data_IF_702497269809
#
_entry.id   IF_702497269809
#
_cell.length_a   1.000
_cell.length_b   1.000
_cell.length_c   1.000
_cell.angle_alpha   90.00
_cell.angle_beta   90.00
_cell.angle_gamma   90.00
#
_symmetry.space_group_name_H-M   'P 1'
#
loop_
_entity.id
_entity.type
_entity.pdbx_description
1 polymer ?
#
# COMPACT_ATOMS: atom_id res chain seq x y z
N UNK A 1 -14.35 -54.67 -52.40
CA UNK A 1 -14.75 -53.39 -52.84
C UNK A 1 -14.75 -52.21 -51.01
N UNK A 2 -13.49 -51.68 -50.37
CA UNK A 2 -13.65 -51.30 -49.50
C UNK A 2 -13.94 -49.49 -49.98
N UNK A 3 -14.80 -48.73 -49.09
CA UNK A 3 -15.08 -47.47 -49.33
C UNK A 3 -14.54 -46.69 -48.06
N UNK A 4 -13.58 -45.99 -48.68
CA UNK A 4 -12.59 -45.10 -47.72
C UNK A 4 -13.74 -43.79 -47.16
N UNK A 5 -13.90 -43.96 -46.03
CA UNK A 5 -14.52 -42.82 -45.35
C UNK A 5 -13.67 -41.44 -45.37
N UNK A 6 -13.73 -40.74 -46.20
CA UNK A 6 -13.33 -39.56 -45.85
C UNK A 6 -13.23 -38.62 -44.26
N UNK A 7 -12.09 -38.51 -43.84
CA UNK A 7 -12.62 -37.71 -42.57
C UNK A 7 -12.89 -36.14 -43.10
N UNK A 8 -14.07 -35.81 -42.21
CA UNK A 8 -14.13 -34.37 -42.68
C UNK A 8 -13.41 -33.12 -41.88
N UNK A 9 -12.10 -33.15 -42.69
CA UNK A 9 -11.26 -32.09 -42.35
C UNK A 9 -11.85 -31.23 -42.02
N UNK A 10 -13.03 -30.47 -42.33
CA UNK A 10 -13.54 -28.85 -41.78
C UNK A 10 -14.15 -29.18 -40.71
N UNK A 11 -14.61 -30.33 -39.73
CA UNK A 11 -15.66 -30.66 -39.10
C UNK A 11 -14.23 -30.44 -38.10
N UNK A 12 -13.12 -31.43 -38.10
CA UNK A 12 -12.22 -31.18 -37.43
C UNK A 12 -11.39 -29.79 -37.14
N UNK A 13 -11.14 -29.42 -38.13
CA UNK A 13 -10.49 -27.95 -37.99
C UNK A 13 -11.91 -26.94 -37.12
N UNK A 14 -13.03 -27.29 -36.75
CA UNK A 14 -14.01 -26.13 -36.53
C UNK A 14 -13.81 -26.52 -34.63
N UNK A 15 -13.63 -27.40 -34.59
CA UNK A 15 -13.33 -28.10 -32.96
C UNK A 15 -12.63 -27.73 -32.49
N UNK A 16 -11.27 -28.01 -33.55
CA UNK A 16 -9.70 -27.41 -32.86
C UNK A 16 -9.84 -26.25 -32.40
N UNK A 17 -10.39 -25.36 -33.86
CA UNK A 17 -10.42 -23.81 -33.32
C UNK A 17 -11.02 -23.53 -32.14
N UNK A 18 -12.58 -24.36 -31.72
CA UNK A 18 -13.21 -24.14 -30.40
C UNK A 18 -12.28 -24.39 -29.48
N UNK A 19 -11.72 -25.30 -29.18
CA UNK A 19 -10.55 -26.03 -28.18
C UNK A 19 -9.41 -25.06 -27.97
N UNK A 20 -9.24 -24.11 -28.95
CA UNK A 20 -8.47 -23.41 -28.80
C UNK A 20 -8.63 -22.08 -28.37
N UNK A 21 -9.95 -21.59 -28.27
CA UNK A 21 -10.53 -19.78 -27.89
C UNK A 21 -11.27 -20.70 -26.22
N UNK A 22 -11.48 -21.60 -26.32
CA UNK A 22 -11.56 -22.31 -24.87
C UNK A 22 -10.54 -21.72 -23.90
N UNK A 23 -9.30 -23.03 -24.31
CA UNK A 23 -8.45 -23.12 -23.21
C UNK A 23 -7.74 -21.36 -23.25
N UNK A 24 -7.91 -20.52 -24.65
CA UNK A 24 -7.31 -19.10 -24.29
C UNK A 24 -8.47 -18.54 -23.69
N UNK A 25 -9.51 -18.34 -23.24
CA UNK A 25 -10.02 -17.52 -21.95
C UNK A 25 -10.06 -18.39 -20.88
N UNK A 26 -10.03 -19.69 -20.93
CA UNK A 26 -9.71 -20.44 -19.03
C UNK A 26 -8.36 -19.37 -18.82
N UNK A 27 -7.38 -19.51 -19.70
CA UNK A 27 -6.00 -18.79 -19.30
C UNK A 27 -5.97 -17.88 -18.97
N UNK A 28 -6.67 -17.26 -19.38
CA UNK A 28 -6.94 -15.44 -19.06
C UNK A 28 -8.09 -15.22 -17.92
N UNK A 29 -8.97 -16.16 -17.74
CA UNK A 29 -9.79 -16.38 -16.27
C UNK A 29 -8.77 -16.56 -15.68
N UNK A 30 -7.91 -17.54 -15.73
CA UNK A 30 -6.85 -17.99 -14.23
C UNK A 30 -5.91 -17.05 -14.39
N UNK A 31 -5.37 -15.98 -15.40
CA UNK A 31 -4.16 -14.98 -14.79
C UNK A 31 -5.26 -13.85 -14.07
N UNK A 32 -6.08 -13.40 -14.42
CA UNK A 32 -7.03 -12.68 -14.33
C UNK A 32 -7.31 -12.85 -12.74
N UNK A 33 -7.82 -14.21 -12.46
CA UNK A 33 -8.25 -14.64 -10.80
C UNK A 33 -6.98 -14.45 -10.39
N UNK A 34 -6.01 -14.79 -10.40
CA UNK A 34 -4.84 -15.02 -9.94
C UNK A 34 -4.41 -13.22 -9.84
N UNK A 35 -4.78 -12.49 -10.51
CA UNK A 35 -4.16 -11.27 -10.01
C UNK A 35 -4.78 -10.80 -9.45
N UNK A 36 -6.62 -11.00 -9.42
CA UNK A 36 -7.11 -10.25 -7.98
C UNK A 36 -6.87 -11.02 -6.94
N UNK A 37 -6.60 -12.51 -7.24
CA UNK A 37 -6.14 -13.05 -6.18
C UNK A 37 -4.98 -12.92 -5.56
N UNK A 38 -4.56 -12.02 -5.36
CA UNK A 38 -3.12 -11.71 -4.36
C UNK A 38 -3.35 -11.43 -3.36
N UNK A 39 -3.78 -13.26 -2.60
CA UNK A 39 -3.75 -13.49 -1.48
C UNK A 39 -3.10 -11.99 -0.53
N UNK A 40 -3.78 -11.36 0.23
CA UNK A 40 -3.51 -10.26 1.35
C UNK A 40 -2.41 -10.87 2.00
N UNK A 41 -1.15 -10.88 2.30
CA UNK A 41 -0.65 -11.68 3.45
C UNK A 41 -1.51 -10.97 4.52
N UNK A 42 -2.22 -12.08 5.12
CA UNK A 42 -2.91 -11.46 6.52
C UNK A 42 -1.66 -11.37 7.67
N UNK A 43 -1.06 -10.26 7.74
CA UNK A 43 0.00 -9.97 8.98
C UNK A 43 -1.18 -10.40 10.26
N UNK A 44 -0.34 -11.44 11.18
CA UNK A 44 -0.83 -11.75 11.90
C UNK A 44 -0.31 -11.26 12.69
N UNK A 45 -1.58 -9.80 13.65
CA UNK A 45 -1.03 -8.46 14.20
C UNK A 45 -0.55 -9.39 15.32
N UNK A 46 0.74 -9.28 15.97
CA UNK A 46 1.67 -10.02 16.90
C UNK A 46 1.07 -9.33 18.24
N UNK A 47 0.93 -10.45 19.15
CA UNK A 47 0.43 -9.76 20.27
C UNK A 47 1.44 -9.38 20.86
N UNK A 48 0.68 -8.01 22.21
CA UNK A 48 2.05 -7.75 22.57
C UNK A 48 2.79 -8.50 23.52
N UNK A 49 4.10 -8.11 23.29
CA UNK A 49 5.36 -8.24 23.58
C UNK A 49 5.69 -7.88 24.63
N UNK A 50 6.17 -7.86 25.99
CA UNK A 50 6.68 -7.00 27.02
C UNK A 50 7.74 -6.55 26.56
N UNK A 51 8.09 -5.46 26.08
CA UNK A 51 8.85 -5.15 25.67
C UNK A 51 10.14 -4.95 27.21
N UNK A 52 11.04 -5.66 27.35
CA UNK A 52 12.53 -5.82 28.31
C UNK A 52 13.59 -4.36 27.30
N UNK A 53 13.68 -3.78 28.47
CA UNK A 53 15.11 -2.67 27.47
C UNK A 53 15.11 -1.61 28.08
N UNK A 54 15.82 -0.35 27.92
CA UNK A 54 15.59 0.90 28.05
C UNK A 54 14.66 1.48 27.18
N UNK A 55 13.58 2.07 28.23
CA UNK A 55 12.61 2.59 27.38
C UNK A 55 12.77 4.23 28.03
N UNK A 56 12.60 5.05 26.84
CA UNK A 56 12.75 6.75 26.10
C UNK A 56 11.34 6.98 25.87
N UNK A 57 10.87 7.50 26.81
CA UNK A 57 9.93 8.28 26.21
C UNK A 57 10.05 10.07 25.53
N UNK A 58 9.60 9.76 24.55
CA UNK A 58 9.71 10.92 22.85
C UNK A 58 8.10 12.16 23.21
N UNK A 59 8.47 13.01 23.59
CA UNK A 59 7.25 14.13 23.37
C UNK A 59 7.77 14.87 22.22
N UNK A 60 7.11 15.15 21.30
CA UNK A 60 7.26 16.10 19.98
C UNK A 60 5.81 16.71 19.69
N UNK A 61 6.13 17.83 18.88
CA UNK A 61 5.27 18.58 17.68
C UNK A 61 5.23 18.25 16.66
N UNK A 62 3.91 18.67 15.89
CA UNK A 62 4.09 18.40 14.54
C UNK A 62 4.78 18.83 13.52
N UNK A 63 4.78 20.28 13.84
CA UNK A 63 5.58 21.23 13.60
C UNK A 63 7.19 20.74 13.47
N UNK A 64 7.78 19.74 14.78
CA UNK A 64 8.95 19.29 14.66
C UNK A 64 9.40 18.11 13.94
N UNK A 65 7.99 17.53 13.95
CA UNK A 65 8.14 15.82 12.70
C UNK A 65 7.85 16.66 11.31
N UNK A 66 6.69 17.95 10.96
CA UNK A 66 7.07 18.34 10.14
C UNK A 66 8.78 18.35 9.45
N UNK A 67 9.41 19.66 10.03
CA UNK A 67 10.91 19.83 10.28
C UNK A 67 11.54 18.74 9.68
N UNK A 68 11.60 17.52 10.89
CA UNK A 68 12.16 16.26 10.60
C UNK A 68 11.73 15.21 8.73
N UNK A 69 10.33 15.20 8.88
CA UNK A 69 9.76 14.72 7.85
C UNK A 69 10.66 15.31 6.57
N UNK A 70 10.71 16.76 6.09
CA UNK A 70 11.52 17.38 5.47
C UNK A 70 13.02 16.67 5.16
N UNK A 71 13.74 17.28 5.77
CA UNK A 71 15.54 16.79 6.46
C UNK A 71 15.26 15.25 5.46
N UNK A 72 14.25 14.32 6.02
CA UNK A 72 14.26 12.92 5.47
C UNK A 72 14.36 12.88 4.29
N UNK A 73 13.00 13.37 3.56
CA UNK A 73 12.85 13.56 2.10
C UNK A 73 14.13 14.16 1.43
N UNK A 74 14.75 15.09 1.78
CA UNK A 74 15.62 16.06 1.12
C UNK A 74 16.95 14.80 1.26
N UNK A 75 17.57 13.87 2.38
CA UNK A 75 18.43 13.25 1.69
C UNK A 75 18.02 12.24 0.82
N UNK A 76 16.77 11.68 1.28
CA UNK A 76 16.46 10.70 0.00
C UNK A 76 16.80 10.77 -1.45
N UNK A 77 16.80 12.11 -2.15
CA UNK A 77 16.78 12.79 -3.20
C UNK A 77 15.06 12.60 -3.53
N UNK A 78 14.33 12.81 -2.64
CA UNK A 78 12.76 12.93 -3.12
C UNK A 78 12.69 14.21 -2.74
N UNK A 79 13.59 15.45 -2.48
CA UNK A 79 13.49 16.56 -2.85
C UNK A 79 13.15 17.96 -4.02
N UNK A 80 13.05 16.72 -4.64
CA UNK A 80 12.39 16.68 -6.85
C UNK A 80 10.98 16.68 -6.77
N UNK A 81 10.19 17.85 -6.73
CA UNK A 81 8.97 18.37 -6.92
C UNK A 81 7.63 17.49 -7.06
N UNK A 82 8.24 16.11 -6.56
CA UNK A 82 7.30 15.21 -7.29
C UNK A 82 7.00 13.94 -6.01
N UNK A 83 7.07 14.40 -4.74
CA UNK A 83 6.68 13.61 -3.39
C UNK A 83 6.80 14.82 -2.55
N UNK A 84 5.97 15.09 -1.76
CA UNK A 84 5.42 16.11 -0.74
C UNK A 84 5.15 15.48 0.40
N UNK A 85 5.27 14.79 1.44
CA UNK A 85 4.47 14.42 2.63
C UNK A 85 4.90 15.89 4.27
N UNK A 86 3.72 16.24 4.50
CA UNK A 86 3.12 16.93 5.76
C UNK A 86 2.26 16.79 6.56
N UNK A 87 1.90 17.13 8.02
CA UNK A 87 0.89 16.91 8.91
C UNK A 87 0.66 18.17 9.44
N UNK A 88 -0.68 18.25 9.34
CA UNK A 88 -1.71 19.75 9.64
C UNK A 88 -2.57 19.03 10.68
N UNK A 89 -3.69 19.22 10.15
CA UNK A 89 -5.16 18.29 10.71
C UNK A 89 -5.02 17.06 10.38
N UNK A 90 -5.15 16.57 9.18
CA UNK A 90 -4.52 15.57 8.46
C UNK A 90 -3.13 14.67 8.19
N UNK A 91 -2.95 13.99 7.65
CA UNK A 91 -1.45 13.76 6.42
C UNK A 91 -1.91 13.66 5.67
N UNK A 92 -0.72 14.65 5.26
CA UNK A 92 -1.13 15.15 3.81
C UNK A 92 -0.21 14.30 2.59
N UNK A 93 -0.44 13.73 1.75
CA UNK A 93 0.63 13.33 1.18
C UNK A 93 0.37 13.92 -0.62
N UNK A 94 0.83 14.56 -1.39
CA UNK A 94 1.30 15.12 -2.99
C UNK A 94 2.18 14.38 -3.65
N UNK A 95 1.98 13.91 -4.52
CA UNK A 95 3.03 12.85 -5.55
C UNK A 95 2.45 12.84 -6.76
N UNK A 96 3.08 12.24 -7.85
CA UNK A 96 2.92 11.76 -9.33
C UNK A 96 3.24 10.65 -9.42
N UNK A 97 2.55 10.15 -10.07
CA UNK A 97 2.96 8.56 -10.19
C UNK A 97 2.39 8.43 -11.90
N UNK A 98 3.59 7.73 -12.49
CA UNK A 98 3.55 7.83 -14.13
C UNK A 98 2.84 6.32 -13.74
N UNK A 99 1.39 6.10 -15.02
CA UNK A 99 1.26 5.12 -15.04
C UNK A 99 0.62 5.12 -16.46
N UNK A 100 0.37 4.10 -17.11
CA UNK A 100 0.38 4.01 -18.57
C UNK A 100 0.59 5.39 -19.49
N UNK A 101 1.93 5.84 -19.43
CA UNK A 101 2.64 6.57 -19.98
C UNK A 101 1.69 7.86 -19.85
N UNK A 102 1.14 8.31 -18.80
CA UNK A 102 0.50 9.70 -18.17
C UNK A 102 1.45 9.37 -17.01
N UNK A 103 1.60 11.00 -16.66
CA UNK A 103 1.88 11.62 -15.44
C UNK A 103 0.94 12.06 -14.78
N UNK A 104 0.46 11.27 -13.71
CA UNK A 104 -1.00 12.06 -12.46
C UNK A 104 -0.33 12.50 -11.57
N UNK A 105 -1.08 13.60 -11.25
CA UNK A 105 -0.98 14.32 -9.81
C UNK A 105 -2.19 13.97 -8.61
N UNK A 106 -1.70 12.93 -7.91
CA UNK A 106 -2.03 12.68 -6.78
C UNK A 106 -2.41 13.43 -5.38
N UNK A 107 -3.38 13.41 -4.98
CA UNK A 107 -3.36 14.56 -3.40
C UNK A 107 -4.04 13.59 -2.91
N UNK A 108 -3.78 13.36 -1.49
CA UNK A 108 -4.22 12.12 -0.53
C UNK A 108 -4.04 12.92 0.82
N UNK A 109 -5.53 12.69 1.32
CA UNK A 109 -5.38 13.54 2.98
C UNK A 109 -5.67 11.60 3.39
N UNK A 110 -5.17 11.60 4.67
CA UNK A 110 -5.18 10.37 5.51
C UNK A 110 -5.96 11.08 7.04
N UNK A 111 -6.86 10.23 7.78
CA UNK A 111 -7.04 9.97 9.51
C UNK A 111 -5.94 8.82 10.13
N UNK A 112 -5.06 9.78 10.66
CA UNK A 112 -4.24 9.36 11.88
C UNK A 112 -5.36 8.26 12.72
N UNK A 113 -5.18 6.85 13.13
CA UNK A 113 -5.66 5.93 13.55
C UNK A 113 -4.35 4.98 14.67
N UNK A 114 -4.54 5.05 15.93
CA UNK A 114 -3.58 4.37 16.53
C UNK A 114 -3.89 2.95 17.03
N UNK A 115 -3.29 2.06 17.19
CA UNK A 115 -3.89 0.89 17.38
C UNK A 115 -3.45 0.21 18.45
N UNK A 116 -4.64 -0.51 19.06
CA UNK A 116 -4.39 -1.19 20.44
C UNK A 116 -3.38 -1.71 20.77
N UNK A 117 -2.40 -1.69 19.95
CA UNK A 117 -0.82 -2.52 20.27
C UNK A 117 -0.04 -0.87 20.08
N UNK A 118 -0.38 -0.36 19.88
CA UNK A 118 0.53 1.05 19.45
C UNK A 118 1.16 1.50 18.28
N UNK A 119 0.61 0.34 16.99
CA UNK A 119 0.85 1.18 15.90
C UNK A 119 0.61 2.33 15.30
N UNK A 120 0.32 2.54 14.11
CA UNK A 120 -0.24 3.77 13.61
C UNK A 120 -0.52 2.96 12.08
N UNK A 121 -2.16 3.15 12.05
CA UNK A 121 -3.31 3.16 10.69
C UNK A 121 -3.18 4.71 10.23
N UNK A 122 -3.18 4.86 8.94
CA UNK A 122 -3.59 5.66 8.10
C UNK A 122 -4.40 5.56 7.22
N UNK A 123 -5.88 5.85 7.62
CA UNK A 123 -7.06 5.79 6.77
C UNK A 123 -7.79 7.01 6.01
N UNK A 124 -7.68 6.30 4.59
CA UNK A 124 -7.99 7.34 3.48
C UNK A 124 -9.11 8.20 4.04
N UNK A 125 -8.93 9.53 3.76
CA UNK A 125 -10.12 10.40 4.03
C UNK A 125 -10.61 11.05 2.69
N UNK A 126 -9.94 11.47 1.69
CA UNK A 126 -9.72 12.34 0.99
C UNK A 126 -8.96 11.87 -0.33
N UNK A 127 -9.26 12.02 -1.48
CA UNK A 127 -8.60 11.46 -2.76
C UNK A 127 -9.30 12.52 -3.91
N UNK A 128 -8.03 13.17 -4.46
CA UNK A 128 -8.20 13.90 -5.54
C UNK A 128 -6.89 13.60 -6.60
N UNK A 129 -7.32 13.12 -7.60
CA UNK A 129 -6.33 12.79 -8.83
C UNK A 129 -6.90 14.15 -10.21
N UNK A 130 -5.93 15.13 -10.21
CA UNK A 130 -6.59 16.08 -11.05
C UNK A 130 -8.24 16.24 -11.63
N UNK A 131 -8.54 16.01 -13.15
CA UNK A 131 -9.81 16.02 -13.91
C UNK A 131 -10.47 14.56 -13.48
N UNK A 132 -9.71 13.88 -13.09
CA UNK A 132 -10.28 12.17 -13.81
C UNK A 132 -10.76 11.13 -12.61
N UNK A 133 -11.72 10.84 -12.26
CA UNK A 133 -12.40 10.26 -11.37
C UNK A 133 -11.97 8.30 -11.76
N UNK A 134 -10.71 8.40 -10.93
CA UNK A 134 -10.20 7.29 -11.00
C UNK A 134 -10.91 6.32 -9.47
N UNK A 135 -11.42 5.17 -9.22
CA UNK A 135 -11.81 4.65 -7.83
C UNK A 135 -10.51 5.12 -7.03
N UNK A 136 -10.73 5.31 -5.53
CA UNK A 136 -9.72 5.03 -4.78
C UNK A 136 -8.81 4.27 -4.54
N UNK A 137 -9.80 2.35 -4.48
CA UNK A 137 -9.39 1.04 -4.61
C UNK A 137 -8.06 0.99 -5.50
N UNK A 138 -8.41 1.79 -6.77
CA UNK A 138 -7.83 1.33 -7.97
C UNK A 138 -5.84 1.72 -7.78
N UNK A 139 -6.18 2.95 -7.11
CA UNK A 139 -4.81 4.14 -6.44
C UNK A 139 -4.10 3.07 -5.78
N UNK A 140 -4.76 2.58 -4.73
CA UNK A 140 -3.91 1.61 -3.81
C UNK A 140 -3.51 0.81 -4.46
N UNK A 141 -4.33 -0.10 -4.72
CA UNK A 141 -3.79 -1.23 -5.83
C UNK A 141 -2.67 -0.87 -6.75
N UNK A 142 -2.66 0.09 -7.31
CA UNK A 142 -1.46 0.55 -8.14
C UNK A 142 -0.55 1.01 -7.09
N UNK A 143 -0.29 1.75 -6.28
CA UNK A 143 1.12 2.07 -5.08
C UNK A 143 1.47 0.96 -4.59
N UNK A 144 0.41 -0.29 -4.13
CA UNK A 144 1.19 -1.60 -3.70
C UNK A 144 2.17 -2.31 -4.43
N UNK A 145 2.05 -2.13 -5.98
CA UNK A 145 2.49 -2.68 -7.17
C UNK A 145 3.75 -1.90 -7.42
N UNK A 146 3.41 -0.37 -7.62
CA UNK A 146 4.32 0.00 -8.07
C UNK A 146 5.85 0.83 -7.28
N UNK A 147 5.49 1.13 -5.53
CA UNK A 147 6.02 1.82 -4.59
C UNK A 147 6.75 0.57 -3.76
N UNK A 148 7.96 0.66 -4.08
CA UNK A 148 8.83 0.23 -3.20
C UNK A 148 9.03 0.59 -2.14
N UNK A 149 7.69 0.14 -0.72
CA UNK A 149 8.14 0.71 0.78
C UNK A 149 8.50 -0.28 1.75
N UNK A 150 9.34 0.01 2.65
CA UNK A 150 9.98 -0.40 3.65
C UNK A 150 8.91 -1.66 4.13
N UNK A 151 9.52 -2.47 4.61
CA UNK A 151 8.71 -3.81 5.54
C UNK A 151 8.03 -3.55 6.78
N UNK A 152 7.86 -2.36 7.43
CA UNK A 152 7.01 -1.48 7.96
C UNK A 152 5.90 -1.26 7.78
N UNK A 153 5.68 -0.93 6.61
CA UNK A 153 4.71 -0.05 5.27
C UNK A 153 3.98 -0.98 4.88
N UNK A 154 2.80 -1.28 5.24
CA UNK A 154 1.24 -2.30 4.55
C UNK A 154 0.41 -1.44 3.70
N UNK A 155 -0.04 -2.03 2.88
CA UNK A 155 -1.22 -1.08 2.03
C UNK A 155 -2.22 -2.31 1.99
N UNK A 156 -3.20 -1.64 2.45
CA UNK A 156 -4.21 -2.64 2.49
C UNK A 156 -5.48 -1.75 1.47
N UNK A 157 -5.34 -2.09 -0.16
CA UNK A 157 -6.51 -1.26 -0.36
C UNK A 157 -7.80 -1.53 -0.50
N UNK A 158 -8.35 -2.53 -0.24
CA UNK A 158 -9.99 -2.71 -0.01
C UNK A 158 -10.32 -1.91 0.97
N UNK A 159 -9.71 -1.50 2.22
CA UNK A 159 -9.22 -0.51 3.25
C UNK A 159 -9.48 0.55 3.13
N UNK A 160 -8.70 1.04 1.76
CA UNK A 160 -8.07 2.29 1.45
C UNK A 160 -7.37 2.81 2.95
N UNK A 161 -6.79 2.21 3.42
CA UNK A 161 -5.21 2.65 4.41
C UNK A 161 -3.97 1.84 4.42
N UNK A 162 -3.36 2.61 5.01
CA UNK A 162 -1.75 2.23 5.06
C UNK A 162 -1.58 1.55 6.62
N UNK A 163 -0.85 0.26 7.06
CA UNK A 163 -0.90 0.19 8.51
C UNK A 163 1.13 0.17 8.61
N UNK A 164 1.55 0.79 9.31
CA UNK A 164 2.71 1.04 10.00
C UNK A 164 3.17 0.21 11.24
N UNK A 165 4.05 -0.81 11.41
CA UNK A 165 4.14 -1.34 12.10
C UNK A 165 5.27 -0.66 12.87
N UNK A 166 4.98 0.14 13.69
CA UNK A 166 6.23 0.92 14.10
C UNK A 166 6.79 -0.30 15.44
N UNK A 167 5.88 -1.22 16.03
CA UNK A 167 6.48 -1.67 17.27
C UNK A 167 7.63 -3.23 16.76
N UNK A 168 7.40 -3.84 15.28
CA UNK A 168 8.05 -4.72 15.04
C UNK A 168 8.88 -4.75 13.83
N UNK A 169 8.41 -3.80 12.86
CA UNK A 169 8.71 -3.64 11.73
C UNK A 169 10.20 -2.96 10.97
N UNK A 170 10.53 -1.67 12.29
CA UNK A 170 11.30 -1.04 12.29
C UNK A 170 12.72 -1.10 12.09
N UNK A 171 12.82 -2.05 13.61
CA UNK A 171 13.98 -2.92 13.17
C UNK A 171 14.06 -3.86 15.08
N UNK A 172 14.89 -5.16 14.64
CA UNK A 172 14.70 -6.46 15.93
C UNK A 172 15.31 -5.28 17.02
N UNK A 173 15.98 -4.44 17.11
CA UNK A 173 16.85 -3.63 18.28
C UNK A 173 16.33 -2.61 18.60
N UNK A 174 15.25 -1.98 17.71
CA UNK A 174 14.87 -0.74 17.98
C UNK A 174 13.03 -0.68 17.77
N UNK A 175 12.38 -0.76 18.64
CA UNK A 175 10.39 -0.72 18.19
C UNK A 175 10.27 0.73 19.04
N UNK A 176 9.35 0.62 18.76
CA UNK A 176 8.76 2.31 18.46
C UNK A 176 6.65 2.05 18.79
N UNK A 177 6.22 2.63 19.94
CA UNK A 177 5.20 2.47 20.54
C UNK A 177 4.21 3.65 20.23
N UNK A 178 3.50 4.10 19.73
CA UNK A 178 2.78 5.42 19.47
C UNK A 178 2.06 5.54 21.14
N UNK A 179 2.11 6.40 21.59
CA UNK A 179 0.64 6.44 23.06
C UNK A 179 -0.29 7.99 22.40
N UNK A 180 0.15 8.80 21.79
CA UNK A 180 -0.57 9.60 21.49
C UNK A 180 0.11 10.06 20.02
N UNK A 181 -1.17 10.47 19.02
CA UNK A 181 -0.91 11.28 17.92
C UNK A 181 -1.99 11.89 17.74
N UNK A 182 -2.03 13.09 18.31
CA UNK A 182 -3.09 14.39 17.71
C UNK A 182 -2.79 15.57 17.05
N UNK A 183 -2.90 15.20 16.08
CA UNK A 183 -2.07 16.47 14.98
C UNK A 183 -2.87 17.87 15.35
N UNK A 184 -4.55 17.56 15.42
CA UNK A 184 -5.22 19.23 16.39
C UNK A 184 -4.54 20.18 17.25
N UNK A 185 -4.17 18.83 18.53
CA UNK A 185 -3.85 19.65 19.40
C UNK A 185 -1.89 19.56 19.57
N UNK A 186 -1.26 19.28 18.47
CA UNK A 186 0.02 19.52 18.13
C UNK A 186 0.47 18.46 19.10
N UNK A 187 -0.04 17.90 19.66
CA UNK A 187 0.96 16.25 20.86
C UNK A 187 0.53 15.04 20.08
N UNK A 188 2.38 14.85 20.09
CA UNK A 188 2.94 13.30 19.69
C UNK A 188 3.40 13.05 20.15
N UNK A 189 2.90 11.63 20.86
CA UNK A 189 4.08 10.98 22.42
C UNK A 189 4.26 9.70 21.81
N UNK A 190 5.47 9.17 21.88
CA UNK A 190 6.04 7.79 21.69
C UNK A 190 6.66 7.46 22.72
N UNK A 191 7.00 6.29 22.25
CA UNK A 191 7.77 5.23 23.67
C UNK A 191 9.15 4.64 22.64
N UNK A 192 10.27 4.93 22.57
CA UNK A 192 11.25 3.98 22.07
C UNK A 192 11.67 2.52 23.03
N UNK A 193 11.47 1.39 22.81
CA UNK A 193 12.19 0.65 23.44
C UNK A 193 13.74 0.22 22.48
N UNK A 194 14.75 -0.05 23.20
CA UNK A 194 15.91 -0.45 22.81
C UNK A 194 16.00 -1.38 23.72
N UNK A 195 16.31 -2.99 22.82
CA UNK A 195 16.37 -4.23 23.44
C UNK A 195 18.37 -4.35 23.38
#
# INVERSE_FOLDING_TARGET
>A
MYKRRGVNKWKWAFFTLLSSILLIIIVCSFIFYRLLTVEGESFIISDERELEGAEFQISTTVDDVNVWLQQQLEKDGHSNNNFHLYLEEYVHIRTEINAFGVTIPLQMEFDPHITNNGNLELVERSFMIGNYTLPAETVFVLLRNTVDLPEWIYIYPEERKFYLDLVNGISEDVQIKIDTFNLQDNNIKMRLFLS
#
